data_IF_897100561171
#
_entry.id   IF_897100561171
#
_cell.length_a   1.000
_cell.length_b   1.000
_cell.length_c   1.000
_cell.angle_alpha   90.00
_cell.angle_beta   90.00
_cell.angle_gamma   90.00
#
_symmetry.space_group_name_H-M   'P 1'
#
loop_
_entity.id
_entity.type
_entity.pdbx_description
1 polymer ?
#
# COMPACT_ATOMS: atom_id res chain seq x y z
N UNK A 1 60.06 -55.99 17.29
CA UNK A 1 59.32 -54.85 16.55
C UNK A 1 58.48 -54.04 17.20
N UNK A 2 58.47 -52.95 17.95
CA UNK A 2 58.69 -51.54 17.72
C UNK A 2 57.65 -51.20 17.29
N UNK A 3 57.01 -50.10 18.23
CA UNK A 3 55.85 -49.14 17.85
C UNK A 3 54.67 -49.23 19.20
N UNK A 4 54.71 -48.74 20.04
CA UNK A 4 54.60 -47.19 20.95
C UNK A 4 53.43 -46.08 19.68
N UNK A 5 52.63 -45.74 20.52
CA UNK A 5 52.17 -45.02 21.21
C UNK A 5 50.46 -44.56 21.02
N UNK A 6 49.76 -44.07 22.13
CA UNK A 6 50.01 -42.95 23.11
C UNK A 6 48.74 -42.95 23.92
N UNK A 7 48.33 -42.79 25.05
CA UNK A 7 47.45 -42.12 25.76
C UNK A 7 46.96 -41.12 25.17
N UNK A 8 45.36 -40.35 25.26
CA UNK A 8 44.84 -39.51 26.73
C UNK A 8 43.70 -39.71 26.85
N UNK A 9 44.06 -39.87 28.49
CA UNK A 9 42.62 -40.20 28.99
C UNK A 9 42.40 -38.45 29.84
N UNK A 10 41.35 -37.35 29.73
CA UNK A 10 40.83 -36.76 30.83
C UNK A 10 39.61 -36.35 30.87
N UNK A 11 38.95 -36.77 32.09
CA UNK A 11 37.64 -36.17 32.53
C UNK A 11 37.86 -35.26 33.28
N UNK A 12 36.48 -34.21 32.67
CA UNK A 12 36.22 -32.83 33.26
C UNK A 12 34.38 -32.65 32.83
N UNK A 13 33.82 -32.94 34.53
CA UNK A 13 32.33 -32.76 34.73
C UNK A 13 32.52 -31.23 34.76
N UNK A 14 30.77 -30.72 34.84
CA UNK A 14 30.18 -29.83 35.43
C UNK A 14 30.39 -28.28 34.99
N UNK A 15 29.61 -27.18 34.79
CA UNK A 15 29.10 -26.33 35.15
C UNK A 15 28.76 -25.27 33.66
N UNK A 16 27.63 -24.64 32.77
CA UNK A 16 26.03 -23.78 33.46
C UNK A 16 25.05 -24.62 32.57
N UNK A 17 23.94 -25.04 32.90
CA UNK A 17 22.43 -24.57 33.71
C UNK A 17 22.76 -23.05 32.95
N UNK A 18 21.58 -22.99 32.45
CA UNK A 18 21.05 -21.54 31.57
C UNK A 18 20.11 -22.01 30.67
N UNK A 19 18.32 -22.40 30.46
CA UNK A 19 17.84 -21.32 29.63
C UNK A 19 16.79 -22.14 29.73
N UNK A 20 15.73 -22.31 30.81
CA UNK A 20 14.70 -22.62 31.00
C UNK A 20 13.76 -21.36 32.07
N UNK A 21 13.30 -20.62 30.99
CA UNK A 21 12.11 -19.69 32.33
C UNK A 21 11.12 -19.28 31.40
N UNK A 22 10.06 -20.06 30.88
CA UNK A 22 9.19 -19.65 30.57
C UNK A 22 8.98 -18.13 31.14
N UNK A 23 8.30 -17.23 30.43
CA UNK A 23 7.62 -16.36 30.87
C UNK A 23 6.16 -16.11 29.90
N UNK A 24 5.19 -16.72 30.70
CA UNK A 24 3.73 -16.36 29.96
C UNK A 24 3.58 -14.46 30.54
N UNK A 25 3.31 -13.78 29.87
CA UNK A 25 3.06 -12.32 29.95
C UNK A 25 2.36 -12.29 28.24
N UNK A 26 1.10 -11.09 28.24
CA UNK A 26 0.07 -10.80 28.99
C UNK A 26 -0.69 -10.14 28.36
N UNK A 27 -1.94 -11.03 28.02
CA UNK A 27 -3.20 -10.42 27.03
C UNK A 27 -4.10 -9.01 27.67
N UNK A 28 -3.74 -7.86 27.28
CA UNK A 28 -4.09 -6.59 27.23
C UNK A 28 -5.52 -6.43 26.44
N UNK A 29 -6.83 -6.34 26.31
CA UNK A 29 -8.26 -6.11 25.54
C UNK A 29 -8.13 -4.78 26.20
N UNK A 30 -8.20 -3.74 25.28
CA UNK A 30 -8.48 -2.36 25.16
C UNK A 30 -9.90 -2.43 24.74
N UNK A 31 -11.04 -2.66 25.53
CA UNK A 31 -12.19 -2.04 25.27
C UNK A 31 -12.81 -1.64 26.36
N UNK A 32 -13.07 -0.19 25.93
CA UNK A 32 -14.15 0.29 27.29
C UNK A 32 -13.77 2.19 27.38
N UNK A 33 -14.94 2.93 27.03
CA UNK A 33 -14.92 4.40 27.44
C UNK A 33 -13.95 5.26 27.05
N UNK A 34 -14.31 6.48 25.62
CA UNK A 34 -15.81 7.06 25.98
C UNK A 34 -16.40 8.11 27.01
N UNK A 35 -15.94 9.86 26.62
CA UNK A 35 -16.16 10.65 27.36
C UNK A 35 -15.78 11.49 28.58
N UNK A 36 -15.67 12.52 28.10
CA UNK A 36 -15.47 13.34 28.70
C UNK A 36 -15.02 14.98 27.95
N UNK A 37 -16.16 15.94 27.21
CA UNK A 37 -16.27 16.98 26.83
C UNK A 37 -15.92 18.36 27.74
N UNK A 38 -15.70 19.56 27.55
CA UNK A 38 -16.09 20.59 27.87
C UNK A 38 -15.27 20.91 29.22
N UNK A 39 -14.49 22.17 29.42
CA UNK A 39 -14.60 23.89 28.74
C UNK A 39 -12.84 24.08 28.85
N UNK A 40 -12.97 25.31 27.88
CA UNK A 40 -12.24 26.06 27.92
C UNK A 40 -12.64 27.22 27.13
N UNK A 41 -13.38 28.27 27.70
CA UNK A 41 -13.34 30.02 27.26
C UNK A 41 -12.30 30.71 27.78
N UNK A 42 -11.90 31.39 26.75
CA UNK A 42 -11.55 32.54 27.42
C UNK A 42 -10.99 33.83 26.40
N UNK A 43 -12.23 34.91 27.19
CA UNK A 43 -12.38 35.89 25.91
C UNK A 43 -11.92 36.95 25.92
N UNK A 44 -10.92 37.82 25.72
CA UNK A 44 -10.44 38.88 25.66
C UNK A 44 -10.92 40.22 24.62
N UNK A 45 -12.20 41.04 25.30
CA UNK A 45 -12.44 42.10 24.24
C UNK A 45 -11.70 43.21 23.82
N UNK A 46 -11.33 43.76 23.12
CA UNK A 46 -10.76 45.28 22.40
C UNK A 46 -11.92 45.81 21.72
N UNK A 47 -12.94 46.54 21.97
CA UNK A 47 -13.85 47.72 21.31
C UNK A 47 -12.90 48.70 20.38
N UNK A 48 -12.64 48.86 18.70
CA UNK A 48 -12.82 49.54 18.69
C UNK A 48 -13.33 50.19 17.35
N UNK A 49 -14.39 51.63 17.98
CA UNK A 49 -15.83 52.60 17.73
C UNK A 49 -14.71 52.82 15.62
N UNK A 50 -15.13 53.31 14.75
CA UNK A 50 -14.63 54.32 14.24
C UNK A 50 -15.91 54.27 12.89
N UNK A 51 -16.39 55.89 12.24
CA UNK A 51 -17.41 56.15 11.95
C UNK A 51 -17.68 56.44 10.43
N UNK A 52 -18.91 55.97 9.91
CA UNK A 52 -19.06 56.43 8.06
C UNK A 52 -18.89 58.10 7.79
N UNK A 53 -17.60 57.76 6.73
CA UNK A 53 -18.03 58.83 5.95
C UNK A 53 -17.19 58.41 4.47
N UNK A 54 -18.94 59.08 3.47
CA UNK A 54 -18.94 58.69 1.95
C UNK A 54 -18.27 60.47 1.25
N UNK A 55 -17.22 60.56 0.70
CA UNK A 55 -17.27 61.60 -0.03
C UNK A 55 -16.84 61.11 -1.32
N UNK A 56 -17.50 61.48 -2.84
CA UNK A 56 -17.10 60.89 -4.04
C UNK A 56 -15.78 62.34 -4.19
N UNK A 57 -15.05 62.19 -5.36
CA UNK A 57 -14.59 62.64 -6.43
C UNK A 57 -13.43 61.84 -7.00
N UNK A 58 -13.62 61.45 -8.44
CA UNK A 58 -12.57 61.34 -9.46
C UNK A 58 -13.07 62.73 -10.77
N UNK A 59 -11.82 62.69 -10.67
CA UNK A 59 -11.16 63.12 -12.18
C UNK A 59 -9.85 63.35 -12.13
N UNK A 60 -9.31 62.71 -12.96
CA UNK A 60 -8.80 63.69 -13.85
C UNK A 60 -8.10 62.00 -15.01
N UNK A 61 -8.62 62.48 -16.52
CA UNK A 61 -8.52 61.40 -17.48
C UNK A 61 -7.02 60.93 -17.77
N UNK A 62 -6.44 60.18 -18.47
CA UNK A 62 -6.13 59.72 -19.32
C UNK A 62 -5.91 58.66 -20.35
N UNK A 63 -6.14 58.52 -21.14
CA UNK A 63 -5.96 57.32 -21.98
C UNK A 63 -4.55 56.34 -22.51
N UNK A 64 -4.17 55.26 -22.26
CA UNK A 64 -4.46 54.40 -23.46
C UNK A 64 -4.20 53.41 -23.65
N UNK A 65 -5.05 53.08 -24.70
CA UNK A 65 -5.33 51.64 -25.06
C UNK A 65 -4.53 50.91 -25.77
N UNK A 66 -4.24 49.56 -24.93
CA UNK A 66 -3.68 48.36 -25.68
C UNK A 66 -3.97 46.85 -25.32
N UNK A 67 -4.50 46.10 -25.58
CA UNK A 67 -5.18 45.25 -25.28
C UNK A 67 -5.78 44.46 -23.98
N UNK A 68 -7.41 44.89 -24.04
CA UNK A 68 -7.64 43.61 -23.20
C UNK A 68 -7.91 42.29 -24.18
N UNK A 69 -6.86 41.54 -23.45
CA UNK A 69 -6.62 40.23 -23.65
C UNK A 69 -8.06 39.41 -22.91
N UNK A 70 -8.92 38.82 -24.08
CA UNK A 70 -10.12 38.18 -23.18
C UNK A 70 -9.34 36.96 -22.74
N UNK A 71 -9.78 36.98 -21.41
CA UNK A 71 -9.40 35.84 -20.76
C UNK A 71 -10.76 34.85 -20.70
N UNK A 72 -10.95 34.51 -22.03
CA UNK A 72 -11.55 33.46 -22.63
C UNK A 72 -11.34 32.29 -21.66
N UNK A 73 -11.81 31.78 -20.50
CA UNK A 73 -12.36 30.68 -20.14
C UNK A 73 -11.32 29.69 -19.83
N UNK A 74 -10.69 29.61 -18.94
CA UNK A 74 -9.91 28.68 -18.02
C UNK A 74 -10.93 27.60 -17.71
N UNK A 75 -11.68 26.93 -19.13
CA UNK A 75 -12.55 25.88 -18.83
C UNK A 75 -11.23 24.62 -19.23
N UNK A 76 -10.09 24.71 -19.29
CA UNK A 76 -9.03 23.81 -19.28
C UNK A 76 -9.20 22.92 -18.46
N UNK A 77 -9.32 22.79 -16.87
CA UNK A 77 -8.95 22.01 -16.03
C UNK A 77 -10.21 21.57 -15.35
N UNK A 78 -11.28 20.97 -15.78
CA UNK A 78 -11.94 20.19 -15.17
C UNK A 78 -11.93 18.75 -14.33
N UNK A 79 -10.51 18.67 -14.42
CA UNK A 79 -9.92 17.64 -13.20
C UNK A 79 -9.82 18.36 -12.28
N UNK A 80 -9.88 19.73 -11.94
CA UNK A 80 -9.57 20.20 -10.34
C UNK A 80 -11.16 20.06 -10.00
N UNK A 81 -12.05 20.04 -10.55
CA UNK A 81 -13.31 20.04 -10.04
C UNK A 81 -13.98 18.51 -9.72
N UNK A 82 -13.17 17.33 -10.12
CA UNK A 82 -13.45 16.09 -9.91
C UNK A 82 -12.72 15.72 -8.19
N UNK A 83 -13.73 15.20 -7.75
CA UNK A 83 -13.16 14.95 -6.46
C UNK A 83 -12.49 13.55 -5.98
N UNK A 84 -12.33 13.16 -7.11
CA UNK A 84 -11.87 11.44 -7.01
C UNK A 84 -10.55 11.82 -7.71
N UNK A 85 -10.40 12.66 -8.31
CA UNK A 85 -8.83 12.90 -9.06
C UNK A 85 -8.10 14.12 -8.40
N UNK A 86 -8.47 14.50 -7.02
CA UNK A 86 -7.66 14.86 -6.07
C UNK A 86 -6.36 14.39 -5.64
N UNK A 87 -5.43 14.67 -5.39
CA UNK A 87 -4.14 13.89 -4.97
C UNK A 87 -4.95 13.26 -3.40
N UNK A 88 -5.60 14.09 -2.86
CA UNK A 88 -6.22 13.57 -1.29
C UNK A 88 -7.17 12.45 -1.43
N UNK A 89 -7.59 12.06 -2.88
CA UNK A 89 -8.89 11.20 -2.34
C UNK A 89 -8.29 9.73 -2.30
N UNK A 90 -8.89 9.56 -1.40
CA UNK A 90 -8.06 7.51 -1.24
C UNK A 90 -9.01 6.44 -2.00
N UNK A 91 -10.05 6.56 -2.56
CA UNK A 91 -10.86 6.12 -3.61
C UNK A 91 -10.39 6.29 -4.86
N UNK A 92 -9.14 6.44 -5.25
CA UNK A 92 -8.81 6.65 -6.15
C UNK A 92 -7.56 5.69 -7.09
N UNK A 93 -7.02 5.69 -8.02
CA UNK A 93 -5.69 5.08 -8.45
C UNK A 93 -4.37 5.68 -8.25
N UNK A 94 -4.44 6.98 -7.61
CA UNK A 94 -3.22 7.68 -7.03
C UNK A 94 -3.67 7.82 -5.89
N UNK A 95 -4.59 7.60 -5.06
CA UNK A 95 -4.58 7.23 -3.58
C UNK A 95 -4.00 6.29 -2.76
N UNK A 96 -4.06 4.95 -4.08
CA UNK A 96 -3.31 3.64 -3.68
C UNK A 96 -2.06 4.28 -3.91
N UNK A 97 -1.83 4.46 -5.16
CA UNK A 97 -0.28 4.57 -5.06
C UNK A 97 0.27 5.47 -4.27
N UNK A 98 0.24 6.48 -3.70
CA UNK A 98 0.42 7.40 -2.84
C UNK A 98 0.65 6.25 -1.38
N UNK A 99 -0.12 5.42 -1.12
CA UNK A 99 0.03 4.85 -0.05
C UNK A 99 1.08 3.68 -0.31
N UNK A 100 1.49 3.17 -1.54
CA UNK A 100 2.57 2.30 -1.98
C UNK A 100 3.61 3.28 -1.70
N UNK A 101 4.06 4.63 -1.73
CA UNK A 101 4.82 5.14 -1.91
C UNK A 101 5.32 5.02 -0.36
N UNK A 102 4.20 5.58 0.42
CA UNK A 102 4.63 5.83 2.01
C UNK A 102 4.76 4.70 2.53
N UNK A 103 4.19 3.45 2.12
CA UNK A 103 4.25 2.44 2.44
C UNK A 103 6.06 1.83 1.95
N UNK A 104 6.63 2.03 0.94
CA UNK A 104 8.29 1.90 0.68
C UNK A 104 9.70 3.06 1.39
N UNK A 105 8.91 4.11 1.69
CA UNK A 105 9.25 5.19 2.48
C UNK A 105 10.10 4.60 4.12
N UNK A 106 8.69 3.77 4.02
CA UNK A 106 8.56 3.61 5.80
C UNK A 106 9.57 1.76 5.98
N UNK A 107 9.55 1.40 5.07
CA UNK A 107 10.37 -0.15 4.48
C UNK A 107 11.97 0.45 4.84
N UNK A 108 12.08 1.84 3.55
CA UNK A 108 13.49 2.52 3.80
C UNK A 108 13.87 2.89 5.05
N UNK A 109 13.38 3.23 6.13
CA UNK A 109 13.37 3.36 7.20
C UNK A 109 13.41 2.55 8.01
N UNK A 110 13.06 0.96 7.97
CA UNK A 110 13.01 0.10 8.50
C UNK A 110 12.02 0.25 9.83
N UNK A 111 11.13 0.74 9.64
CA UNK A 111 9.35 1.45 9.49
C UNK A 111 8.46 -0.08 9.03
N UNK A 112 8.63 -0.82 9.69
CA UNK A 112 8.17 -2.40 9.15
C UNK A 112 6.29 -2.00 9.35
N UNK A 113 6.18 -1.29 10.62
CA UNK A 113 4.64 -1.47 11.32
C UNK A 113 3.91 -0.67 10.44
N UNK A 114 4.00 0.53 10.27
CA UNK A 114 3.64 1.15 9.01
C UNK A 114 3.50 0.65 7.77
N UNK A 115 4.83 0.22 7.36
CA UNK A 115 4.82 -0.07 6.41
C UNK A 115 3.28 -1.29 6.09
N UNK A 116 3.50 -2.26 6.81
CA UNK A 116 2.28 -3.25 6.94
C UNK A 116 1.12 -2.16 7.19
N UNK A 117 0.92 -1.47 7.69
CA UNK A 117 -0.53 -0.13 8.12
C UNK A 117 -0.64 0.04 6.67
N UNK A 118 0.12 0.62 5.86
CA UNK A 118 0.08 1.38 4.37
C UNK A 118 -0.20 0.69 3.35
N UNK A 119 0.38 -0.89 3.46
CA UNK A 119 0.20 -1.94 1.84
C UNK A 119 -0.98 -2.35 2.38
N UNK A 120 -1.40 -2.35 3.65
CA UNK A 120 -2.99 -2.98 3.99
C UNK A 120 -3.88 -1.72 3.89
N UNK A 121 -3.88 -0.61 3.56
CA UNK A 121 -4.64 0.19 3.14
C UNK A 121 -4.58 0.27 1.55
N UNK A 122 -3.68 0.29 1.09
CA UNK A 122 -3.48 -0.20 -0.44
C UNK A 122 -3.99 -1.24 -0.87
N UNK A 123 -3.80 -2.13 -0.55
CA UNK A 123 -4.66 -3.33 -1.09
C UNK A 123 -6.15 -3.31 -1.06
N UNK A 124 -6.47 -2.59 0.07
CA UNK A 124 -8.12 -2.26 0.36
C UNK A 124 -8.89 -1.69 -0.64
N UNK A 125 -7.81 -0.17 -1.12
CA UNK A 125 -8.26 0.67 -1.86
C UNK A 125 -8.47 0.07 -3.22
N UNK A 126 -6.84 -0.50 -3.70
CA UNK A 126 -7.18 -1.20 -4.82
C UNK A 126 -8.11 -2.29 -5.26
N UNK A 127 -8.45 -3.12 -4.19
CA UNK A 127 -9.57 -4.02 -4.15
C UNK A 127 -11.04 -3.55 -4.44
N UNK A 128 -11.35 -2.48 -3.66
CA UNK A 128 -12.49 -1.74 -3.96
C UNK A 128 -12.40 -1.15 -5.09
N UNK A 129 -11.57 -0.86 -5.72
CA UNK A 129 -11.49 0.14 -7.33
C UNK A 129 -11.78 -1.05 -8.18
N UNK A 130 -11.34 -2.46 -7.74
CA UNK A 130 -11.30 -3.51 -8.93
C UNK A 130 -12.43 -4.43 -8.82
N UNK A 131 -13.15 -3.99 -7.81
CA UNK A 131 -14.83 -4.61 -7.70
C UNK A 131 -15.71 -3.37 -8.17
N UNK A 132 -15.56 -2.50 -7.80
CA UNK A 132 -16.20 -0.86 -8.81
C UNK A 132 -16.59 -0.69 -10.21
N UNK A 133 -15.31 -1.09 -10.47
CA UNK A 133 -14.91 -1.34 -12.00
C UNK A 133 -15.58 -2.35 -12.69
N UNK A 134 -15.28 -3.19 -12.34
CA UNK A 134 -15.80 -4.55 -12.43
C UNK A 134 -17.42 -4.97 -12.65
N UNK A 135 -18.14 -4.33 -11.64
CA UNK A 135 -19.44 -4.08 -11.32
C UNK A 135 -20.44 -3.17 -12.66
N UNK A 136 -18.82 -2.08 -12.70
CA UNK A 136 -19.46 -1.16 -13.66
C UNK A 136 -19.54 -1.66 -15.55
N UNK A 137 -18.47 -2.11 -15.59
CA UNK A 137 -18.16 -2.76 -16.50
C UNK A 137 -19.32 -3.98 -17.04
N UNK A 138 -19.85 -4.54 -16.21
CA UNK A 138 -20.88 -5.65 -16.35
C UNK A 138 -22.16 -4.80 -16.36
N UNK A 139 -22.88 -3.71 -16.22
CA UNK A 139 -23.97 -2.96 -16.40
C UNK A 139 -23.76 -2.49 -17.95
N UNK A 140 -22.47 -2.95 -18.21
CA UNK A 140 -22.74 -2.21 -19.52
C UNK A 140 -22.60 -3.13 -20.57
N UNK A 141 -22.33 -4.27 -20.24
CA UNK A 141 -22.28 -5.16 -21.31
C UNK A 141 -23.19 -5.71 -22.47
N UNK A 142 -23.16 -5.51 -23.79
CA UNK A 142 -24.30 -5.75 -24.52
C UNK A 142 -24.90 -4.75 -25.30
N UNK A 143 -24.81 -3.16 -24.43
CA UNK A 143 -25.02 -1.97 -24.02
C UNK A 143 -23.90 -1.02 -25.46
N UNK A 144 -22.66 -1.00 -24.19
CA UNK A 144 -21.87 -0.12 -24.39
C UNK A 144 -20.39 -1.37 -24.81
N UNK A 145 -19.39 -1.63 -25.67
CA UNK A 145 -18.77 -2.40 -25.94
C UNK A 145 -17.62 -1.29 -25.26
N UNK A 146 -17.29 -0.21 -25.44
CA UNK A 146 -15.91 1.08 -25.49
C UNK A 146 -16.25 1.15 -24.12
N UNK A 147 -17.29 1.38 -23.39
CA UNK A 147 -17.48 1.26 -21.91
C UNK A 147 -17.28 0.05 -21.17
N UNK A 148 -17.39 -0.93 -21.43
CA UNK A 148 -17.42 -2.31 -20.91
C UNK A 148 -15.81 -2.38 -20.97
N UNK A 149 -14.96 -2.10 -22.04
CA UNK A 149 -13.82 -2.87 -22.22
C UNK A 149 -12.89 -1.30 -21.34
N UNK A 150 -13.16 -0.43 -21.24
CA UNK A 150 -12.56 0.26 -20.43
C UNK A 150 -12.77 0.14 -18.84
N UNK A 151 -13.74 0.07 -19.15
CA UNK A 151 -14.18 -0.57 -17.21
C UNK A 151 -13.42 -1.77 -16.51
N UNK A 152 -13.23 -2.81 -17.89
CA UNK A 152 -12.85 -4.38 -17.86
C UNK A 152 -11.46 -3.71 -17.09
N UNK A 153 -10.99 -3.16 -18.52
CA UNK A 153 -9.45 -2.55 -18.01
C UNK A 153 -9.13 -2.16 -17.18
N UNK A 154 -9.53 -1.16 -16.25
CA UNK A 154 -9.16 -0.11 -15.53
C UNK A 154 -9.86 -1.49 -14.33
N UNK A 155 -10.10 -2.29 -14.25
CA UNK A 155 -10.60 -3.26 -13.00
C UNK A 155 -9.56 -4.13 -12.96
N UNK A 156 -8.86 -4.74 -13.90
CA UNK A 156 -7.61 -5.62 -14.25
C UNK A 156 -6.25 -4.80 -14.08
N UNK A 157 -6.15 -3.74 -14.60
CA UNK A 157 -4.96 -2.43 -13.57
C UNK A 157 -5.22 -2.41 -11.93
N UNK A 158 -6.02 -1.90 -11.68
CA UNK A 158 -6.50 -1.68 -10.09
C UNK A 158 -6.75 -3.03 -9.53
N UNK A 159 -6.38 -4.63 -10.27
CA UNK A 159 -6.05 -5.92 -9.46
C UNK A 159 -5.28 -6.16 -9.76
N UNK A 160 -4.04 -5.83 -10.42
CA UNK A 160 -2.53 -5.99 -10.29
C UNK A 160 -1.97 -5.03 -9.41
N UNK A 161 -2.53 -3.70 -9.20
CA UNK A 161 -2.04 -2.62 -8.20
C UNK A 161 -2.15 -3.54 -6.67
N UNK A 162 -3.26 -4.34 -6.62
CA UNK A 162 -3.58 -4.96 -4.76
C UNK A 162 -2.73 -6.38 -5.35
N UNK A 163 -2.86 -6.98 -5.59
CA UNK A 163 -1.42 -7.69 -6.06
C UNK A 163 0.10 -7.36 -5.98
N UNK A 164 0.52 -6.23 -6.25
CA UNK A 164 1.53 -6.01 -6.08
C UNK A 164 1.98 -5.60 -4.85
N UNK A 165 0.64 -4.50 -3.90
CA UNK A 165 0.46 -4.53 -2.63
C UNK A 165 0.86 -5.43 -2.05
N UNK A 166 0.21 -6.33 -2.16
CA UNK A 166 -0.15 -7.72 -1.44
C UNK A 166 1.47 -8.81 -1.48
N UNK A 167 2.01 -8.16 -2.67
CA UNK A 167 3.11 -9.16 -2.53
C UNK A 167 4.24 -8.60 -2.00
N UNK A 168 4.28 -6.96 -1.90
CA UNK A 168 5.38 -5.92 -0.83
C UNK A 168 5.24 -6.36 0.60
N UNK A 169 3.84 -6.73 0.81
CA UNK A 169 3.26 -7.04 2.35
C UNK A 169 3.73 -8.36 2.81
N UNK A 170 3.81 -8.98 1.62
CA UNK A 170 4.50 -10.64 2.08
C UNK A 170 5.88 -10.76 2.29
N UNK A 171 6.85 -9.72 1.80
CA UNK A 171 7.70 -9.48 1.74
C UNK A 171 8.29 -8.77 3.26
N UNK A 172 7.40 -7.37 3.67
CA UNK A 172 7.49 -6.94 5.00
C UNK A 172 7.60 -7.90 5.97
N UNK A 173 6.59 -9.18 5.83
CA UNK A 173 6.40 -10.09 6.72
C UNK A 173 7.36 -10.73 6.92
N UNK A 174 8.21 -11.60 6.04
CA UNK A 174 9.17 -12.00 5.73
C UNK A 174 10.18 -11.63 6.75
N UNK A 175 10.82 -9.86 6.42
CA UNK A 175 11.99 -9.39 7.07
C UNK A 175 11.60 -9.00 8.78
N UNK A 176 10.45 -9.37 9.25
CA UNK A 176 10.18 -9.09 10.23
C UNK A 176 10.10 -10.68 10.99
N UNK A 177 10.29 -11.52 10.61
CA UNK A 177 10.26 -13.06 10.77
C UNK A 177 9.12 -13.47 11.06
N UNK A 178 8.05 -13.31 10.13
CA UNK A 178 6.84 -13.71 10.08
C UNK A 178 6.38 -14.26 8.92
N UNK A 179 7.15 -15.48 8.78
CA UNK A 179 6.61 -16.18 7.36
C UNK A 179 5.74 -17.00 7.66
N UNK A 180 4.55 -17.27 8.51
CA UNK A 180 3.76 -17.63 8.63
C UNK A 180 2.25 -16.67 8.05
N UNK A 181 2.89 -15.29 8.09
CA UNK A 181 1.86 -14.21 7.76
C UNK A 181 2.20 -13.81 6.45
N UNK A 182 3.31 -14.32 6.09
CA UNK A 182 3.64 -14.10 3.77
C UNK A 182 3.12 -15.54 3.40
N UNK A 183 3.16 -16.69 3.77
CA UNK A 183 2.39 -17.49 2.75
C UNK A 183 1.08 -17.58 2.37
N UNK A 184 0.04 -17.07 3.20
CA UNK A 184 -1.46 -17.00 2.66
C UNK A 184 -1.19 -15.77 1.34
N UNK A 185 -0.22 -14.36 1.54
CA UNK A 185 -0.55 -13.74 0.89
C UNK A 185 0.08 -13.40 -0.18
N UNK A 186 0.68 -14.97 -0.38
CA UNK A 186 1.81 -15.16 -1.43
C UNK A 186 0.80 -16.56 -2.78
N UNK A 187 0.21 -17.19 -1.93
CA UNK A 187 -0.96 -18.13 -2.36
C UNK A 187 -1.92 -17.26 -3.23
N UNK A 188 -2.38 -15.88 -2.22
CA UNK A 188 -3.18 -14.98 -2.63
C UNK A 188 -2.79 -15.05 -4.78
N UNK A 189 -1.73 -14.19 -4.59
CA UNK A 189 -1.14 -13.10 -5.55
C UNK A 189 -1.41 -14.77 -6.35
N UNK A 190 -0.77 -15.84 -6.22
CA UNK A 190 -0.69 -17.19 -7.26
C UNK A 190 -2.36 -17.79 -8.09
N UNK A 191 -3.01 -17.19 -7.09
CA UNK A 191 -4.69 -17.25 -7.22
C UNK A 191 -4.68 -15.94 -8.35
N UNK A 192 -4.72 -15.32 -7.69
CA UNK A 192 -5.40 -13.88 -8.26
C UNK A 192 -4.66 -13.57 -9.78
N UNK A 193 -3.17 -13.93 -10.26
CA UNK A 193 -2.28 -14.11 -10.79
C UNK A 193 -2.28 -15.04 -11.84
N UNK A 194 -2.45 -15.51 -12.37
CA UNK A 194 -1.56 -17.00 -13.33
C UNK A 194 -0.28 -16.99 -12.83
N UNK A 195 -0.44 -18.31 -12.33
CA UNK A 195 1.58 -18.66 -12.22
C UNK A 195 2.61 -18.24 -12.75
N UNK A 196 2.36 -18.66 -14.16
CA UNK A 196 3.22 -18.13 -15.00
C UNK A 196 3.37 -16.81 -15.35
N UNK A 197 2.93 -15.78 -15.13
CA UNK A 197 3.15 -14.27 -14.97
C UNK A 197 4.15 -14.00 -14.12
N UNK A 198 5.19 -12.81 -14.17
CA UNK A 198 6.35 -12.69 -13.41
C UNK A 198 5.96 -12.56 -11.88
N UNK A 199 4.73 -12.15 -11.50
CA UNK A 199 4.34 -11.42 -9.65
C UNK A 199 4.18 -12.76 -9.74
N UNK A 200 3.58 -14.12 -9.84
CA UNK A 200 2.91 -15.43 -9.90
C UNK A 200 4.57 -16.29 -9.88
N UNK A 201 5.34 -16.26 -10.66
CA UNK A 201 6.40 -16.79 -10.53
C UNK A 201 7.55 -16.44 -9.46
N UNK A 202 7.38 -14.60 -8.97
CA UNK A 202 8.00 -14.56 -7.95
C UNK A 202 7.18 -14.61 -6.72
N UNK A 203 6.14 -14.95 -7.00
CA UNK A 203 5.25 -15.34 -5.20
C UNK A 203 5.55 -16.64 -5.06
N UNK A 204 5.83 -17.49 -6.13
CA UNK A 204 6.55 -19.30 -5.87
C UNK A 204 7.80 -18.99 -5.38
N UNK A 205 8.30 -18.46 -5.91
CA UNK A 205 10.14 -18.52 -5.41
C UNK A 205 10.02 -18.06 -4.21
N UNK A 206 9.13 -17.03 -3.27
CA UNK A 206 8.72 -16.70 -2.27
C UNK A 206 8.93 -18.05 -1.58
N UNK A 207 7.60 -18.37 -2.09
CA UNK A 207 6.84 -20.20 -1.04
C UNK A 207 8.20 -21.50 -1.07
N UNK A 208 8.76 -21.02 -1.88
CA UNK A 208 10.02 -22.35 -2.36
C UNK A 208 11.23 -22.10 -1.32
N UNK A 209 11.45 -20.61 -1.34
CA UNK A 209 12.71 -19.95 -0.57
C UNK A 209 12.34 -20.38 1.15
N UNK A 210 10.78 -20.01 1.31
CA UNK A 210 9.98 -20.06 3.00
C UNK A 210 10.41 -21.97 3.34
N UNK A 211 10.52 -22.85 2.45
CA UNK A 211 10.27 -24.06 2.80
C UNK A 211 8.98 -24.75 2.19
N UNK A 212 7.47 -23.94 1.87
CA UNK A 212 6.51 -24.05 2.05
C UNK A 212 5.86 -25.20 0.71
N UNK A 213 6.51 -25.10 -0.13
CA UNK A 213 6.98 -25.87 -1.12
C UNK A 213 8.43 -26.29 -1.16
N UNK A 214 8.75 -27.82 -1.98
CA UNK A 214 9.54 -28.48 -1.92
C UNK A 214 9.96 -28.81 -3.52
N UNK A 215 9.47 -28.43 -4.50
CA UNK A 215 9.13 -28.68 -6.24
C UNK A 215 9.90 -26.85 -6.77
N UNK A 216 11.02 -26.74 -7.22
CA UNK A 216 11.43 -25.33 -7.74
C UNK A 216 9.84 -25.31 -8.99
N UNK A 217 10.22 -24.28 -9.13
CA UNK A 217 9.21 -23.68 -10.50
C UNK A 217 9.96 -23.14 -11.62
N UNK A 218 10.87 -24.33 -12.61
CA UNK A 218 11.59 -24.23 -13.48
C UNK A 218 11.08 -24.04 -14.65
N UNK A 219 11.32 -22.53 -15.18
CA UNK A 219 10.63 -22.01 -16.84
C UNK A 219 12.00 -22.11 -17.84
N UNK A 220 12.26 -23.60 -18.11
CA UNK A 220 12.61 -24.03 -18.92
C UNK A 220 12.20 -25.60 -19.41
N UNK A 221 12.26 -26.29 -20.54
CA UNK A 221 12.21 -27.84 -20.93
C UNK A 221 11.26 -28.72 -20.49
N UNK A 222 9.90 -28.75 -20.66
CA UNK A 222 9.02 -30.18 -21.37
C UNK A 222 8.43 -29.31 -22.35
N UNK A 223 8.91 -28.34 -23.43
CA UNK A 223 8.88 -28.29 -24.73
C UNK A 223 9.73 -28.91 -25.72
N UNK A 224 10.87 -29.70 -25.32
CA UNK A 224 11.66 -30.65 -26.82
C UNK A 224 11.71 -32.10 -26.52
N UNK A 225 10.88 -32.47 -25.42
CA UNK A 225 10.86 -34.00 -25.62
C UNK A 225 9.40 -34.83 -25.96
N UNK A 226 8.46 -34.20 -27.03
CA UNK A 226 7.83 -35.12 -27.79
C UNK A 226 7.79 -34.40 -29.24
N UNK A 227 8.88 -34.86 -29.65
CA UNK A 227 9.44 -35.04 -31.23
C UNK A 227 10.19 -36.03 -31.29
N UNK A 228 10.33 -36.75 -31.63
CA UNK A 228 10.95 -38.16 -31.85
C UNK A 228 10.00 -39.81 -32.34
#
# INVERSE_FOLDING_TARGET
MLGYLSNLSFHYSLILLFKGIMLKSLVFNNKLLSIIFISFILEIATSITFPSQVLSQSTLSQQAVEKQEDNANDISDFNNFRPLTQDNSLLSLQGGEKLMNEASSAINQENYDLAVAKLRQARKVFNQLSNFHLQLANSFSGIDTQVYDAQRNSALKTGQMRDSATYQLALVHRAQDQAELAVPLLIQIIRSQNPTTDLGKKSYRQLYELGFVNVPFDNQEQATLNFN
#
